data_IF_943345478134
#
_entry.id   IF_943345478134
#
_cell.length_a   1.000
_cell.length_b   1.000
_cell.length_c   1.000
_cell.angle_alpha   90.00
_cell.angle_beta   90.00
_cell.angle_gamma   90.00
#
_symmetry.space_group_name_H-M   'P 1'
#
loop_
_entity.id
_entity.type
_entity.pdbx_description
1 polymer ?
#
# COMPACT_ATOMS: atom_id res chain seq x y z
N UNK A 1 -1.55 9.79 -25.11
CA UNK A 1 -2.18 8.52 -25.86
C UNK A 1 -3.59 8.84 -25.03
N UNK A 2 -4.29 8.34 -25.92
CA UNK A 2 -5.95 8.46 -25.86
C UNK A 2 -6.75 7.13 -24.82
N UNK A 3 -5.43 5.97 -24.47
CA UNK A 3 -5.91 4.56 -23.77
C UNK A 3 -5.30 5.15 -22.41
N UNK A 4 -4.34 5.76 -22.09
CA UNK A 4 -4.02 6.45 -20.81
C UNK A 4 -4.81 7.23 -20.05
N UNK A 5 -5.20 8.18 -21.44
CA UNK A 5 -6.27 9.25 -20.67
C UNK A 5 -7.84 8.90 -20.29
N UNK A 6 -8.07 7.73 -21.17
CA UNK A 6 -9.36 6.99 -20.56
C UNK A 6 -9.33 6.56 -18.91
N UNK A 7 -7.51 5.78 -18.43
CA UNK A 7 -7.56 4.94 -17.24
C UNK A 7 -7.38 5.98 -16.02
N UNK A 8 -6.76 7.82 -16.15
CA UNK A 8 -6.84 7.99 -15.72
C UNK A 8 -8.63 9.10 -15.50
N UNK A 9 -9.12 9.14 -16.26
CA UNK A 9 -10.94 9.13 -15.66
C UNK A 9 -10.94 8.10 -14.91
N UNK A 10 -10.74 7.05 -15.68
CA UNK A 10 -11.63 5.97 -15.05
C UNK A 10 -10.99 6.10 -13.25
N UNK A 11 -9.96 5.72 -13.32
CA UNK A 11 -9.29 5.93 -11.50
C UNK A 11 -9.41 7.20 -10.85
N UNK A 12 -9.27 8.71 -11.66
CA UNK A 12 -9.65 9.38 -11.26
C UNK A 12 -11.24 10.26 -11.02
N UNK A 13 -12.14 10.25 -11.67
CA UNK A 13 -13.22 10.27 -11.66
C UNK A 13 -14.22 9.16 -10.99
N UNK A 14 -14.50 8.24 -12.03
CA UNK A 14 -15.32 6.71 -11.94
C UNK A 14 -15.02 6.06 -10.86
N UNK A 15 -14.02 5.82 -10.39
CA UNK A 15 -13.51 4.93 -9.10
C UNK A 15 -13.87 5.83 -7.63
N UNK A 16 -13.35 7.25 -7.67
CA UNK A 16 -14.09 7.75 -6.46
C UNK A 16 -15.57 7.85 -6.47
N UNK A 17 -16.62 8.39 -7.67
CA UNK A 17 -17.92 8.83 -7.69
C UNK A 17 -18.64 7.40 -7.06
N UNK A 18 -18.26 5.76 -7.56
CA UNK A 18 -18.40 4.38 -7.14
C UNK A 18 -18.42 4.55 -5.88
N UNK A 19 -17.20 5.16 -5.53
CA UNK A 19 -16.75 4.13 -3.80
C UNK A 19 -17.76 5.36 -3.27
N UNK A 20 -18.22 6.46 -3.31
CA UNK A 20 -18.40 7.71 -2.84
C UNK A 20 -19.92 7.10 -2.96
N UNK A 21 -20.60 6.83 -3.41
CA UNK A 21 -22.18 6.14 -3.87
C UNK A 21 -22.01 4.90 -2.52
N UNK A 22 -21.20 4.32 -3.10
CA UNK A 22 -21.01 2.67 -2.38
C UNK A 22 -21.29 2.92 -0.42
N UNK A 23 -20.20 3.97 0.07
CA UNK A 23 -20.51 4.39 1.32
C UNK A 23 -21.50 5.08 1.96
N UNK A 24 -21.71 5.98 0.99
CA UNK A 24 -23.40 7.20 1.61
C UNK A 24 -24.56 5.80 1.51
N UNK A 25 -24.37 5.39 0.53
CA UNK A 25 -25.42 4.09 0.77
C UNK A 25 -25.74 2.96 1.95
N UNK A 26 -24.29 2.61 2.25
CA UNK A 26 -23.89 1.77 3.74
C UNK A 26 -24.47 2.43 4.71
N UNK A 27 -24.09 3.82 4.25
CA UNK A 27 -24.12 4.95 5.49
C UNK A 27 -25.67 5.18 5.92
N UNK A 28 -26.36 5.93 4.67
CA UNK A 28 -27.81 5.68 5.03
C UNK A 28 -28.84 4.60 5.42
N UNK A 29 -28.19 3.46 4.62
CA UNK A 29 -29.39 2.14 4.94
C UNK A 29 -28.79 1.34 6.27
N UNK A 30 -28.11 2.13 7.37
CA UNK A 30 -27.68 1.73 8.46
C UNK A 30 -26.92 0.35 8.42
N UNK A 31 -26.23 0.14 7.35
CA UNK A 31 -25.54 -1.24 7.60
C UNK A 31 -24.16 -1.65 7.97
N UNK A 32 -24.31 -1.18 8.88
CA UNK A 32 -22.87 -1.70 9.20
C UNK A 32 -21.90 -2.62 8.87
N UNK A 33 -22.34 -4.19 8.62
CA UNK A 33 -22.29 -5.16 7.75
C UNK A 33 -21.40 -4.87 6.92
N UNK A 34 -22.26 -4.20 5.84
CA UNK A 34 -21.68 -4.10 4.56
C UNK A 34 -20.54 -3.30 4.37
N UNK A 35 -20.01 -1.98 5.32
CA UNK A 35 -18.97 -1.26 5.38
C UNK A 35 -17.75 -2.31 6.12
N UNK A 36 -17.57 -2.91 6.88
CA UNK A 36 -17.25 -4.03 7.70
C UNK A 36 -16.38 -4.97 6.54
N UNK A 37 -17.43 -5.18 5.25
CA UNK A 37 -17.08 -5.79 4.14
C UNK A 37 -16.00 -5.11 3.34
N UNK A 38 -16.56 -3.80 3.39
CA UNK A 38 -15.59 -3.04 2.52
C UNK A 38 -13.88 -3.00 2.91
N UNK A 39 -14.07 -3.37 4.45
CA UNK A 39 -12.58 -2.45 5.57
C UNK A 39 -11.92 -3.95 5.27
N UNK A 40 -12.67 -5.03 4.64
CA UNK A 40 -11.74 -6.65 5.02
C UNK A 40 -11.62 -6.77 3.43
N UNK A 41 -12.38 -6.47 2.27
CA UNK A 41 -12.24 -6.51 0.68
C UNK A 41 -10.87 -5.40 0.70
N UNK A 42 -10.84 -4.35 1.43
CA UNK A 42 -9.50 -3.15 1.32
C UNK A 42 -8.28 -3.92 2.11
N UNK A 43 -8.71 -4.87 3.27
CA UNK A 43 -7.45 -5.46 3.99
C UNK A 43 -6.52 -6.35 2.98
N UNK A 44 -7.27 -7.48 2.49
CA UNK A 44 -8.01 -8.32 0.60
C UNK A 44 -6.73 -7.49 0.16
N UNK A 45 -6.92 -7.11 -0.82
CA UNK A 45 -6.36 -5.98 -1.78
C UNK A 45 -4.96 -5.53 -1.25
N UNK A 46 -5.02 -4.62 0.09
CA UNK A 46 -4.10 -3.93 0.81
C UNK A 46 -2.43 -4.71 1.22
N UNK A 47 -2.72 -6.26 1.41
CA UNK A 47 -2.13 -7.27 1.41
C UNK A 47 -1.85 -7.91 0.51
N UNK A 48 -2.03 -7.84 -0.97
CA UNK A 48 -1.97 -8.16 -2.26
C UNK A 48 -1.26 -7.07 -2.88
N UNK A 49 -1.32 -6.06 -2.73
CA UNK A 49 -0.07 -4.98 -3.19
C UNK A 49 0.97 -5.21 -2.70
N UNK A 50 0.64 -5.57 -1.82
CA UNK A 50 2.46 -5.27 -0.15
C UNK A 50 3.18 -6.60 -0.97
N UNK A 51 2.81 -7.61 -1.51
CA UNK A 51 3.45 -8.47 -1.82
C UNK A 51 4.21 -8.31 -3.16
N UNK A 52 3.22 -7.99 -4.13
CA UNK A 52 3.61 -7.14 -5.53
C UNK A 52 4.98 -5.86 -5.23
N UNK A 53 4.63 -5.58 -4.13
CA UNK A 53 5.70 -4.35 -4.02
C UNK A 53 6.88 -5.00 -3.13
N UNK A 54 6.68 -6.01 -2.42
CA UNK A 54 8.15 -6.76 -1.93
C UNK A 54 9.10 -7.33 -2.91
N UNK A 55 8.10 -8.04 -3.55
CA UNK A 55 8.68 -8.67 -5.06
C UNK A 55 9.58 -7.95 -6.28
N UNK A 56 8.60 -6.39 -6.30
CA UNK A 56 9.20 -5.64 -7.32
C UNK A 56 10.23 -5.02 -6.69
N UNK A 57 10.44 -4.58 -5.44
CA UNK A 57 11.73 -4.12 -4.99
C UNK A 57 13.06 -4.94 -4.89
N UNK A 58 12.46 -6.40 -4.63
CA UNK A 58 13.57 -7.59 -4.79
C UNK A 58 14.35 -7.62 -6.41
N UNK A 59 13.33 -7.11 -7.00
CA UNK A 59 13.72 -7.48 -8.95
C UNK A 59 14.67 -6.18 -9.16
N UNK A 60 13.72 -4.55 -8.38
CA UNK A 60 14.68 -3.62 -8.85
C UNK A 60 16.30 -3.70 -8.36
N UNK A 61 16.44 -4.02 -7.34
CA UNK A 61 17.77 -4.49 -6.45
C UNK A 61 18.00 -5.32 -7.26
N UNK A 62 17.97 -6.44 -7.75
CA UNK A 62 18.40 -7.60 -8.49
C UNK A 62 19.15 -6.96 -9.54
N UNK A 63 18.15 -6.02 -10.57
CA UNK A 63 18.38 -5.16 -11.80
C UNK A 63 19.93 -4.40 -11.56
N UNK A 64 19.45 -3.65 -10.85
CA UNK A 64 20.49 -2.52 -10.39
C UNK A 64 22.20 -3.39 -10.12
N UNK A 65 22.07 -4.38 -9.08
CA UNK A 65 23.42 -5.34 -8.90
C UNK A 65 23.65 -6.06 -10.26
N UNK A 66 22.86 -6.29 -11.19
CA UNK A 66 23.09 -6.54 -12.25
C UNK A 66 23.41 -8.82 -11.82
N UNK A 67 21.86 -8.92 -10.87
CA UNK A 67 22.24 -10.37 -10.22
C UNK A 67 20.49 -10.81 -10.27
N UNK A 68 20.14 -10.83 -11.89
CA UNK A 68 19.26 -11.60 -12.24
C UNK A 68 18.89 -12.76 -11.89
N UNK A 69 17.33 -13.10 -11.40
CA UNK A 69 16.41 -14.23 -11.30
C UNK A 69 16.43 -14.55 -12.11
N UNK A 70 16.10 -15.80 -12.63
CA UNK A 70 15.43 -16.62 -13.76
C UNK A 70 14.03 -16.98 -14.07
N UNK A 71 13.67 -17.04 -14.80
CA UNK A 71 12.15 -17.65 -14.76
C UNK A 71 11.54 -18.65 -13.67
N UNK A 72 12.26 -19.19 -13.80
CA UNK A 72 11.79 -20.20 -12.15
C UNK A 72 12.20 -19.62 -10.90
N UNK A 73 12.78 -18.81 -10.81
CA UNK A 73 13.37 -18.24 -9.95
C UNK A 73 11.79 -17.43 -9.02
N UNK A 74 11.87 -16.52 -10.36
CA UNK A 74 11.05 -15.69 -10.42
C UNK A 74 9.10 -16.41 -10.14
N UNK A 75 9.25 -17.42 -10.59
CA UNK A 75 7.84 -18.15 -10.29
C UNK A 75 7.39 -18.86 -8.44
N UNK A 76 8.51 -19.00 -8.42
CA UNK A 76 8.70 -19.51 -6.84
C UNK A 76 8.73 -18.29 -5.85
N UNK A 77 9.13 -17.38 -6.21
CA UNK A 77 9.28 -15.64 -5.25
C UNK A 77 7.85 -15.89 -5.28
N UNK A 78 6.84 -15.32 -6.64
CA UNK A 78 5.47 -15.30 -7.14
C UNK A 78 4.45 -15.95 -6.14
N UNK A 79 4.59 -17.07 -6.11
CA UNK A 79 4.13 -18.48 -5.49
C UNK A 79 4.05 -18.36 -4.18
N UNK A 80 5.60 -18.04 -3.47
CA UNK A 80 5.50 -17.50 -2.08
C UNK A 80 4.74 -16.73 -1.49
N UNK A 81 5.07 -15.28 -2.40
CA UNK A 81 4.42 -14.42 -1.93
C UNK A 81 2.75 -14.09 -1.50
N UNK A 82 1.98 -14.75 -3.09
CA UNK A 82 0.96 -14.70 -3.10
C UNK A 82 0.13 -16.38 -1.61
N UNK A 83 1.08 -17.34 -1.61
CA UNK A 83 0.49 -18.06 -0.61
C UNK A 83 1.18 -17.49 0.73
N UNK A 84 1.75 -16.59 0.88
CA UNK A 84 1.67 -16.38 2.47
C UNK A 84 1.02 -14.90 2.77
N UNK A 85 0.78 -14.50 1.89
CA UNK A 85 -0.73 -13.10 1.60
C UNK A 85 -1.90 -13.96 2.29
N UNK A 86 -2.08 -15.26 1.09
CA UNK A 86 -3.73 -15.60 1.41
C UNK A 86 -3.35 -16.05 2.87
N UNK A 87 -2.63 -16.74 3.23
CA UNK A 87 -2.29 -17.50 4.51
C UNK A 87 -3.00 -16.34 5.70
N UNK A 88 -1.83 -15.04 5.50
CA UNK A 88 -1.85 -14.00 6.53
C UNK A 88 -3.23 -13.36 6.33
N UNK A 89 -3.98 -13.19 5.37
CA UNK A 89 -4.84 -12.57 5.60
C UNK A 89 -6.02 -13.22 6.56
N UNK A 90 -6.34 -14.97 5.95
CA UNK A 90 -7.08 -16.25 6.58
C UNK A 90 -6.83 -15.99 7.83
N UNK A 91 -5.20 -15.81 8.52
CA UNK A 91 -5.50 -16.07 9.80
C UNK A 91 -5.69 -14.67 10.60
N UNK A 92 -5.54 -13.11 9.65
CA UNK A 92 -6.23 -12.16 10.59
C UNK A 92 -7.23 -12.12 10.47
N UNK A 93 -8.11 -12.70 9.21
CA UNK A 93 -9.75 -13.09 9.73
C UNK A 93 -10.34 -13.51 10.57
N UNK A 94 -9.38 -14.42 10.96
CA UNK A 94 -9.38 -15.70 12.02
C UNK A 94 -9.43 -14.86 13.22
N UNK A 95 -8.36 -14.30 13.65
CA UNK A 95 -8.01 -13.33 14.97
C UNK A 95 -9.31 -12.17 14.89
N UNK A 96 -9.42 -11.32 14.00
CA UNK A 96 -10.32 -10.30 14.33
C UNK A 96 -11.74 -10.75 14.17
N UNK A 97 -12.36 -11.74 13.92
CA UNK A 97 -13.64 -12.03 13.92
C UNK A 97 -13.91 -11.92 15.31
N UNK A 98 -13.48 -12.00 16.80
CA UNK A 98 -13.16 -11.55 18.09
C UNK A 98 -13.33 -9.94 18.53
N UNK A 99 -13.54 -9.07 17.39
CA UNK A 99 -12.58 -7.54 18.58
C UNK A 99 -13.66 -6.88 17.78
N UNK A 100 -13.64 -5.54 18.29
CA UNK A 100 -14.14 -3.92 18.01
C UNK A 100 -12.82 -3.09 17.74
N UNK A 101 -12.98 -2.74 16.31
CA UNK A 101 -12.17 -1.63 15.84
C UNK A 101 -12.84 -0.40 15.77
N UNK A 102 -12.61 0.42 16.19
CA UNK A 102 -12.99 1.84 16.67
C UNK A 102 -14.40 2.19 17.08
N UNK A 103 -14.87 1.09 17.68
CA UNK A 103 -16.33 1.41 17.93
C UNK A 103 -17.23 0.67 16.93
N UNK A 104 -16.80 -0.57 16.30
CA UNK A 104 -17.11 -0.95 14.97
C UNK A 104 -17.30 -2.60 15.44
N UNK A 105 -18.15 -3.25 15.21
CA UNK A 105 -18.47 -4.61 15.51
C UNK A 105 -17.57 -5.14 14.10
N UNK A 106 -16.57 -5.88 13.92
CA UNK A 106 -15.81 -5.67 12.47
C UNK A 106 -16.21 -7.11 12.57
N UNK A 107 -17.04 -7.71 11.59
CA UNK A 107 -17.44 -9.12 10.83
C UNK A 107 -16.44 -9.78 9.93
N UNK A 108 -15.69 -10.32 10.45
CA UNK A 108 -14.61 -10.89 8.80
C UNK A 108 -15.34 -12.31 8.74
N UNK A 109 -14.77 -13.08 7.95
CA UNK A 109 -15.26 -14.26 7.26
C UNK A 109 -14.62 -15.08 8.18
N UNK A 110 -14.81 -15.68 9.34
CA UNK A 110 -14.35 -17.04 9.96
C UNK A 110 -14.39 -18.59 8.45
N UNK A 111 -13.16 -18.35 7.48
CA UNK A 111 -12.83 -19.40 6.95
C UNK A 111 -12.90 -20.90 7.49
N UNK A 112 -13.29 -21.56 6.87
CA UNK A 112 -13.19 -22.90 7.57
C UNK A 112 -11.86 -23.75 7.95
N UNK A 113 -11.65 -24.47 8.86
CA UNK A 113 -10.23 -24.50 9.50
C UNK A 113 -9.28 -25.29 8.28
N UNK A 114 -10.15 -25.92 7.44
CA UNK A 114 -9.03 -26.93 6.03
C UNK A 114 -8.92 -26.16 5.24
N UNK A 115 -9.12 -25.14 5.00
CA UNK A 115 -9.23 -24.02 4.47
C UNK A 115 -7.50 -23.38 4.92
N UNK A 116 -7.65 -22.53 5.85
CA UNK A 116 -6.71 -21.91 6.86
C UNK A 116 -5.51 -23.12 7.00
N UNK A 117 -5.67 -24.60 7.14
CA UNK A 117 -4.65 -25.79 7.07
C UNK A 117 -4.17 -25.61 6.08
N UNK A 118 -4.92 -25.69 4.77
CA UNK A 118 -4.21 -25.67 3.41
C UNK A 118 -3.05 -24.63 2.91
N UNK A 119 -3.74 -23.24 3.62
CA UNK A 119 -3.00 -21.84 3.16
C UNK A 119 -1.67 -22.10 3.91
N UNK A 120 -1.94 -22.49 5.17
CA UNK A 120 -0.52 -22.31 6.14
C UNK A 120 0.28 -23.01 5.44
N UNK A 121 -0.21 -24.67 4.73
CA UNK A 121 0.81 -25.67 4.00
C UNK A 121 1.13 -25.07 3.12
N UNK A 122 0.79 -25.03 2.17
CA UNK A 122 1.01 -23.53 1.14
C UNK A 122 2.52 -22.98 1.28
N UNK A 123 1.78 -21.93 1.95
CA UNK A 123 2.67 -20.73 2.52
C UNK A 123 4.05 -21.47 2.91
N UNK A 124 3.68 -23.00 3.87
CA UNK A 124 5.39 -23.26 4.33
C UNK A 124 6.22 -24.11 3.49
N UNK A 125 5.13 -24.65 2.49
CA UNK A 125 6.25 -25.45 1.57
C UNK A 125 6.86 -24.50 0.60
N UNK A 126 6.17 -22.97 -0.21
CA UNK A 126 6.16 -22.16 -1.17
C UNK A 126 7.32 -21.13 -0.32
N UNK A 127 7.66 -21.35 0.76
CA UNK A 127 8.62 -20.57 2.06
C UNK A 127 9.94 -21.72 1.63
N UNK A 128 9.76 -23.04 2.41
CA UNK A 128 11.04 -23.78 2.36
C UNK A 128 11.56 -23.37 0.21
N UNK A 129 10.37 -23.83 -0.49
CA UNK A 129 11.01 -23.51 -1.74
C UNK A 129 11.86 -22.45 -1.70
N UNK A 130 11.10 -21.23 -1.48
CA UNK A 130 12.65 -19.66 -1.57
C UNK A 130 13.45 -19.96 -0.90
N UNK A 131 13.68 -20.78 0.42
CA UNK A 131 15.12 -20.46 1.22
C UNK A 131 15.56 -21.50 0.14
N UNK A 132 15.13 -22.67 -0.18
CA UNK A 132 15.80 -23.93 -0.96
C UNK A 132 17.06 -22.68 -2.19
N UNK A 133 15.84 -22.07 -2.81
CA UNK A 133 16.33 -21.57 -4.08
C UNK A 133 17.23 -20.51 -3.99
N UNK A 134 16.90 -19.74 -2.69
CA UNK A 134 18.29 -18.93 -2.29
C UNK A 134 19.57 -19.55 -2.23
N UNK A 135 19.37 -20.10 -1.07
CA UNK A 135 20.93 -20.74 -0.51
C UNK A 135 21.29 -21.53 -1.94
N UNK A 136 20.47 -22.07 -2.79
CA UNK A 136 21.30 -22.14 -4.48
C UNK A 136 22.14 -21.50 -4.67
N UNK A 137 21.39 -20.24 -5.24
CA UNK A 137 21.61 -19.45 -5.69
C UNK A 137 22.91 -19.00 -5.17
N UNK A 138 22.41 -18.57 -3.80
CA UNK A 138 24.25 -17.97 -2.74
C UNK A 138 25.37 -18.60 -3.40
N UNK A 139 25.17 -20.42 -3.24
CA UNK A 139 26.02 -21.05 -3.30
C UNK A 139 26.88 -20.96 -5.02
N UNK A 140 25.84 -20.87 -6.03
CA UNK A 140 26.05 -20.57 -7.20
C UNK A 140 26.57 -19.30 -7.52
N UNK A 141 26.73 -18.19 -6.82
CA UNK A 141 26.95 -17.36 -7.34
C UNK A 141 28.06 -16.37 -6.33
N UNK A 142 29.25 -16.79 -5.65
CA UNK A 142 30.02 -16.90 -4.62
C UNK A 142 29.60 -16.40 -3.54
N UNK A 143 28.37 -16.94 -3.04
CA UNK A 143 28.28 -16.05 -1.60
C UNK A 143 27.55 -14.64 -1.84
N UNK A 144 26.58 -14.40 -3.10
CA UNK A 144 26.22 -13.16 -3.30
C UNK A 144 24.18 -13.62 -3.82
N UNK A 145 23.74 -12.54 -2.94
CA UNK A 145 22.62 -11.94 -3.58
C UNK A 145 22.11 -10.67 -3.13
N UNK A 146 21.29 -10.14 -4.31
CA UNK A 146 20.30 -8.62 -3.77
C UNK A 146 20.20 -8.27 -2.48
N UNK A 147 20.96 -8.43 -1.69
CA UNK A 147 20.51 -8.37 -0.15
C UNK A 147 19.39 -7.50 0.29
N UNK A 148 19.37 -6.55 -0.11
CA UNK A 148 18.40 -5.31 0.72
C UNK A 148 17.45 -5.19 -0.30
N UNK A 149 17.12 -6.00 -1.55
CA UNK A 149 15.80 -6.28 -2.01
C UNK A 149 15.24 -7.75 -1.67
N UNK A 150 16.09 -8.68 -1.16
CA UNK A 150 15.63 -9.87 -0.26
C UNK A 150 15.36 -9.28 1.12
N UNK A 151 15.80 -9.14 1.80
CA UNK A 151 15.47 -8.31 3.06
C UNK A 151 13.88 -7.73 2.77
N UNK A 152 13.71 -6.37 2.09
CA UNK A 152 12.17 -6.01 1.37
C UNK A 152 11.17 -7.09 1.18
N UNK A 153 11.59 -8.04 0.39
CA UNK A 153 10.63 -9.22 0.14
C UNK A 153 10.14 -9.90 1.39
N UNK A 154 11.52 -10.42 2.23
CA UNK A 154 10.74 -11.39 3.24
C UNK A 154 10.38 -10.34 4.28
N UNK A 155 11.37 -8.93 4.78
CA UNK A 155 9.67 -7.95 5.72
C UNK A 155 8.55 -7.71 5.47
N UNK A 156 8.35 -7.56 3.66
CA UNK A 156 6.83 -7.41 3.33
C UNK A 156 5.97 -8.47 4.04
N UNK A 157 6.86 -9.75 3.41
CA UNK A 157 5.95 -10.98 3.99
C UNK A 157 5.45 -11.61 5.25
N UNK A 158 6.49 -11.64 5.56
CA UNK A 158 6.59 -12.38 7.53
C UNK A 158 6.51 -11.41 8.07
N UNK A 159 7.20 -9.94 8.49
CA UNK A 159 7.41 -9.03 9.43
C UNK A 159 5.85 -8.95 10.36
N UNK A 160 5.10 -8.74 8.83
CA UNK A 160 3.64 -8.11 9.68
C UNK A 160 2.70 -9.28 10.53
N UNK A 161 2.83 -10.44 9.47
CA UNK A 161 2.26 -11.67 10.43
C UNK A 161 2.46 -11.78 12.02
N UNK A 162 3.99 -11.42 11.85
CA UNK A 162 4.67 -11.41 13.64
C UNK A 162 4.32 -10.56 14.38
N UNK A 163 3.90 -8.98 13.59
CA UNK A 163 3.71 -8.06 14.48
C UNK A 163 1.97 -7.94 14.82
N UNK A 164 1.65 -8.31 14.01
CA UNK A 164 -0.25 -8.39 14.09
C UNK A 164 -0.67 -9.47 15.26
N UNK A 165 0.49 -10.75 15.43
CA UNK A 165 -0.28 -11.27 16.15
C UNK A 165 0.43 -10.43 17.91
N UNK A 166 1.44 -10.07 17.99
CA UNK A 166 2.20 -9.59 18.77
C UNK A 166 0.77 -8.05 19.70
N UNK A 167 0.45 -7.21 18.41
CA UNK A 167 0.02 -6.35 18.76
C UNK A 167 -1.10 -6.15 17.46
N UNK A 168 -2.42 -6.01 17.03
CA UNK A 168 -2.79 -6.04 16.17
C UNK A 168 -3.53 -4.06 15.86
N UNK A 169 -2.77 -3.39 16.39
CA UNK A 169 -2.78 -1.97 16.20
C UNK A 169 -1.31 -2.19 15.53
N UNK A 170 -0.69 -3.05 15.46
CA UNK A 170 0.74 -3.17 13.74
C UNK A 170 -0.59 -2.45 12.78
N UNK A 171 -1.97 -3.19 12.42
CA UNK A 171 -2.68 -2.82 11.47
C UNK A 171 -2.82 -1.35 10.92
N UNK A 172 -2.56 -0.68 12.13
CA UNK A 172 -2.59 0.82 11.72
C UNK A 172 -1.64 1.60 11.18
N UNK A 173 -0.53 0.61 11.22
CA UNK A 173 1.22 0.81 11.36
C UNK A 173 1.48 0.45 10.25
N UNK A 174 1.09 -0.61 9.34
CA UNK A 174 1.88 -1.20 8.40
C UNK A 174 1.60 -0.27 7.05
N UNK A 175 0.35 0.10 6.59
CA UNK A 175 0.63 1.29 5.51
C UNK A 175 1.15 2.61 5.98
N UNK A 176 1.54 3.14 6.56
CA UNK A 176 1.85 3.54 7.02
C UNK A 176 3.76 3.86 6.97
N UNK A 177 4.07 2.77 7.24
CA UNK A 177 5.73 1.84 6.73
C UNK A 177 5.78 1.52 5.15
N UNK A 178 4.94 1.04 4.72
CA UNK A 178 4.61 0.80 3.68
C UNK A 178 4.77 2.23 2.79
N UNK A 179 3.77 3.26 3.20
CA UNK A 179 3.64 4.40 2.44
C UNK A 179 5.06 5.38 2.95
N UNK A 180 6.01 5.38 3.37
CA UNK A 180 7.60 5.35 3.77
C UNK A 180 8.35 4.84 2.67
N UNK A 181 7.68 3.86 1.97
CA UNK A 181 8.91 3.03 1.00
C UNK A 181 8.54 3.94 -0.27
N UNK A 182 7.27 3.82 -0.58
CA UNK A 182 6.59 4.18 -1.88
C UNK A 182 7.72 5.72 -1.91
N UNK A 183 7.20 6.65 -0.99
CA UNK A 183 7.89 8.18 -0.49
C UNK A 183 9.21 8.24 -1.19
N UNK A 184 10.09 6.63 -0.70
CA UNK A 184 11.41 7.22 -1.86
C UNK A 184 11.56 7.33 -2.86
N UNK A 185 10.84 6.35 -3.63
CA UNK A 185 10.21 6.39 -5.06
C UNK A 185 9.82 8.12 -5.41
N UNK A 186 8.88 8.22 -4.98
CA UNK A 186 8.13 9.46 -5.29
C UNK A 186 9.12 10.58 -5.43
N UNK A 187 9.95 10.42 -3.74
CA UNK A 187 11.07 11.84 -3.52
C UNK A 187 12.18 11.39 -4.54
N UNK A 188 12.74 10.77 -5.59
CA UNK A 188 13.55 10.24 -6.25
C UNK A 188 12.97 10.64 -7.54
N UNK A 189 11.89 10.66 -8.11
CA UNK A 189 10.69 10.71 -9.33
C UNK A 189 11.05 12.43 -9.44
N UNK A 190 10.10 13.11 -7.99
CA UNK A 190 9.86 14.39 -8.14
C UNK A 190 11.29 15.00 -8.36
N UNK A 191 12.39 15.03 -7.44
CA UNK A 191 13.46 15.30 -7.65
C UNK A 191 13.84 15.29 -8.74
N UNK A 192 14.07 14.23 -10.13
CA UNK A 192 14.65 14.56 -11.26
C UNK A 192 13.60 15.28 -11.92
N UNK A 193 12.36 15.42 -12.03
CA UNK A 193 11.56 16.09 -12.74
C UNK A 193 11.46 17.30 -12.54
N UNK A 194 12.43 17.90 -11.06
CA UNK A 194 12.58 19.26 -10.89
C UNK A 194 13.93 19.85 -11.25
N UNK A 195 15.09 18.74 -11.21
CA UNK A 195 15.86 18.97 -11.85
C UNK A 195 16.22 19.20 -13.04
N UNK A 196 15.26 18.59 -14.10
CA UNK A 196 15.37 18.42 -15.63
C UNK A 196 14.77 19.93 -15.95
N UNK A 197 14.44 20.88 -15.22
CA UNK A 197 13.49 21.91 -15.85
C UNK A 197 14.79 23.04 -16.06
N UNK A 198 14.92 23.99 -16.81
CA UNK A 198 15.45 24.56 -17.53
C UNK A 198 16.23 25.64 -16.51
N UNK A 199 15.09 25.57 -15.37
CA UNK A 199 15.43 26.88 -14.32
C UNK A 199 16.16 26.27 -13.40
N UNK A 200 16.33 24.85 -13.01
CA UNK A 200 16.07 24.33 -12.15
C UNK A 200 17.23 24.34 -10.94
N UNK A 201 18.17 25.22 -11.11
CA UNK A 201 19.66 25.60 -10.72
C UNK A 201 19.64 26.93 -10.85
N UNK A 202 18.46 27.87 -10.92
CA UNK A 202 18.61 29.69 -10.60
C UNK A 202 18.28 29.58 -9.15
N UNK A 203 19.03 30.90 -8.88
CA UNK A 203 18.70 30.96 -7.17
C UNK A 203 17.29 31.95 -7.38
N UNK A 204 16.39 31.43 -6.09
CA UNK A 204 15.22 32.48 -6.30
C UNK A 204 15.05 33.53 -6.00
N UNK A 205 13.99 34.02 -6.53
CA UNK A 205 14.19 35.98 -6.51
C UNK A 205 14.12 36.26 -5.17
N UNK A 206 13.56 35.94 -4.56
CA UNK A 206 13.25 36.29 -3.07
C UNK A 206 14.43 35.78 -2.65
N UNK A 207 15.28 36.76 -1.84
CA UNK A 207 16.59 36.72 -0.87
C UNK A 207 16.48 35.54 0.46
N UNK A 208 15.76 36.00 0.52
CA UNK A 208 14.80 35.08 1.77
C UNK A 208 14.66 33.88 1.70
N UNK A 209 14.84 33.42 0.40
CA UNK A 209 14.46 32.02 0.21
C UNK A 209 15.25 31.07 -0.64
N UNK A 210 16.55 32.07 -0.69
CA UNK A 210 17.79 31.24 -1.23
C UNK A 210 18.76 30.05 -0.19
N UNK A 211 18.90 30.66 1.14
CA UNK A 211 18.82 29.89 2.63
C UNK A 211 18.44 28.65 2.05
N UNK A 212 17.43 28.28 1.04
CA UNK A 212 16.81 26.73 0.98
C UNK A 212 17.82 26.15 -0.65
N UNK A 213 18.56 26.71 -1.34
CA UNK A 213 19.27 26.93 -2.28
C UNK A 213 18.81 27.10 -3.79
N UNK A 214 18.92 25.97 -4.75
CA UNK A 214 17.96 26.39 -5.59
C UNK A 214 16.57 26.26 -6.55
N UNK A 215 16.09 26.62 -7.21
CA UNK A 215 14.83 26.68 -7.66
C UNK A 215 14.36 25.48 -7.41
N UNK A 216 15.05 24.09 -8.01
CA UNK A 216 14.42 22.32 -7.70
C UNK A 216 14.33 22.12 -6.35
N UNK A 217 15.08 22.49 -5.36
CA UNK A 217 14.84 22.41 -4.00
C UNK A 217 13.52 23.30 -3.06
N UNK A 218 13.16 24.20 -3.83
CA UNK A 218 12.17 24.96 -3.37
C UNK A 218 10.77 24.31 -3.35
N UNK A 219 11.03 23.71 -4.82
CA UNK A 219 9.74 22.73 -5.71
C UNK A 219 9.77 21.62 -4.98
N UNK A 220 10.67 21.29 -4.59
CA UNK A 220 10.46 19.80 -4.07
C UNK A 220 9.78 19.91 -2.46
N UNK A 221 10.27 21.02 -1.77
CA UNK A 221 10.25 21.16 -0.31
C UNK A 221 8.62 21.71 -0.33
N UNK A 222 8.13 22.45 -1.30
CA UNK A 222 6.78 23.01 -1.71
C UNK A 222 5.94 21.53 -2.26
N UNK A 223 6.47 20.59 -2.84
CA UNK A 223 5.71 19.30 -3.42
C UNK A 223 5.57 18.52 -1.76
N UNK A 224 6.40 18.67 -0.52
CA UNK A 224 6.19 17.77 0.48
C UNK A 224 5.41 18.27 1.56
N UNK A 225 5.43 20.03 1.15
CA UNK A 225 4.63 20.71 2.30
C UNK A 225 3.23 20.20 1.78
N UNK A 226 2.89 20.67 0.79
CA UNK A 226 1.16 20.71 0.17
C UNK A 226 0.94 18.79 0.40
N UNK A 227 1.72 18.14 -0.22
CA UNK A 227 1.54 16.90 -0.09
C UNK A 227 1.46 16.56 1.58
N UNK A 228 1.73 17.20 2.39
CA UNK A 228 1.73 16.80 3.57
C UNK A 228 0.14 17.49 4.05
N UNK A 229 0.22 18.48 3.31
CA UNK A 229 -1.41 19.54 4.34
C UNK A 229 -2.29 18.50 3.73
N UNK A 230 -1.99 18.47 2.56
CA UNK A 230 -3.42 17.44 1.92
C UNK A 230 -3.40 16.11 2.65
N UNK A 231 -2.38 15.03 2.95
CA UNK A 231 -2.31 14.46 4.06
C UNK A 231 -2.95 14.27 5.08
N UNK A 232 -2.76 15.44 5.46
CA UNK A 232 -3.40 15.81 7.10
C UNK A 232 -5.16 16.25 7.08
N UNK A 233 -4.93 16.75 5.92
CA UNK A 233 -6.29 17.09 5.83
C UNK A 233 -6.98 15.82 5.21
N UNK A 234 -7.10 14.60 4.32
CA UNK A 234 -7.60 13.67 3.97
C UNK A 234 -7.70 12.59 5.11
N UNK A 235 -6.76 12.46 5.37
CA UNK A 235 -6.34 11.59 6.78
C UNK A 235 -7.27 11.84 8.01
N UNK A 236 -7.32 13.20 8.39
CA UNK A 236 -7.57 13.17 9.70
C UNK A 236 -8.53 14.56 9.37
N UNK A 237 -8.33 15.71 9.51
CA UNK A 237 -8.77 16.48 9.74
C UNK A 237 -10.56 16.73 9.42
N UNK A 238 -10.30 16.35 7.97
CA UNK A 238 -11.61 16.26 7.04
C UNK A 238 -12.53 15.26 7.47
N UNK A 239 -11.97 13.88 7.68
CA UNK A 239 -12.86 13.32 8.47
C UNK A 239 -13.50 13.53 10.12
N UNK A 240 -12.95 13.99 11.12
CA UNK A 240 -13.23 14.57 12.41
C UNK A 240 -14.06 15.66 11.46
N UNK A 241 -13.95 16.48 11.12
CA UNK A 241 -15.22 17.60 11.15
C UNK A 241 -16.36 16.78 10.17
N UNK A 242 -16.07 16.06 9.64
CA UNK A 242 -17.42 15.31 9.18
C UNK A 242 -17.86 14.23 10.22
N UNK A 243 -17.15 14.16 11.13
CA UNK A 243 -17.65 13.09 12.54
C UNK A 243 -18.45 14.28 13.22
N UNK A 244 -18.05 15.24 13.17
CA UNK A 244 -18.85 15.61 14.38
C UNK A 244 -20.17 16.81 13.00
N UNK A 245 -20.15 17.28 12.43
CA UNK A 245 -20.78 18.12 11.56
C UNK A 245 -22.25 16.97 10.75
N UNK A 246 -21.82 15.79 10.57
CA UNK A 246 -22.51 15.53 9.65
C UNK A 246 -23.44 14.41 11.15
N UNK A 247 -25.16 15.03 10.70
CA UNK A 247 -25.56 13.32 11.80
C UNK A 247 -25.23 12.29 11.41
N UNK A 248 -25.48 11.29 11.89
CA UNK A 248 -25.17 9.76 11.79
C UNK A 248 -25.97 8.69 13.00
N UNK A 249 -25.83 7.84 12.60
CA UNK A 249 -26.15 6.91 14.17
C UNK A 249 -25.35 6.36 14.19
N UNK A 250 -24.33 6.96 15.84
CA UNK A 250 -23.49 6.61 16.75
C UNK A 250 -23.57 5.14 16.92
N UNK A 251 -24.79 4.90 17.61
CA UNK A 251 -24.72 3.36 18.31
C UNK A 251 -24.80 2.32 17.28
N UNK A 252 -24.97 2.26 15.72
CA UNK A 252 -25.10 1.55 14.53
C UNK A 252 -23.24 1.86 14.53
N UNK A 253 -22.82 2.56 14.04
CA UNK A 253 -21.30 2.96 13.13
C UNK A 253 -20.40 3.43 13.78
N UNK A 254 -20.24 3.53 15.58
CA UNK A 254 -19.66 4.38 16.53
C UNK A 254 -19.50 5.64 15.97
N UNK A 255 -18.23 6.61 17.30
CA UNK A 255 -17.97 7.48 16.68
C UNK A 255 -16.94 8.43 15.24
N UNK A 256 -16.48 7.30 14.98
CA UNK A 256 -15.30 7.15 13.85
C UNK A 256 -15.47 6.82 12.07
N UNK A 257 -17.17 7.48 12.08
CA UNK A 257 -17.61 6.40 10.71
C UNK A 257 -16.52 7.15 9.99
N UNK A 258 -16.32 8.29 9.70
CA UNK A 258 -15.93 8.73 8.69
C UNK A 258 -14.39 8.96 8.85
N UNK A 259 -14.02 8.39 9.57
CA UNK A 259 -12.23 8.07 9.53
C UNK A 259 -12.63 6.67 9.08
N UNK A 260 -12.96 5.44 9.19
CA UNK A 260 -12.89 4.48 8.21
C UNK A 260 -13.07 4.13 7.17
N UNK A 261 -14.56 5.43 6.60
CA UNK A 261 -14.29 5.18 5.09
C UNK A 261 -13.19 6.28 4.74
N UNK A 262 -12.87 7.15 5.09
CA UNK A 262 -11.58 8.17 4.51
C UNK A 262 -10.10 6.84 4.33
N UNK A 263 -10.26 6.43 5.59
CA UNK A 263 -8.84 5.36 5.36
C UNK A 263 -9.50 4.23 4.47
N UNK A 264 -10.45 3.79 3.94
CA UNK A 264 -10.84 2.70 3.19
C UNK A 264 -10.89 3.12 2.06
N UNK A 265 -11.35 3.92 1.57
CA UNK A 265 -11.62 5.26 0.42
C UNK A 265 -10.08 5.46 0.02
N UNK A 266 -8.89 6.09 0.96
CA UNK A 266 -7.95 6.45 0.31
C UNK A 266 -7.00 5.45 -0.09
N UNK A 267 -6.84 4.03 0.67
CA UNK A 267 -6.19 2.62 0.62
C UNK A 267 -6.46 2.02 -0.53
N UNK A 268 -8.03 2.03 -0.99
CA UNK A 268 -8.38 1.48 -2.22
C UNK A 268 -8.46 2.23 -3.52
N UNK A 269 -8.22 3.66 -3.55
CA UNK A 269 -8.40 4.24 -4.75
C UNK A 269 -6.80 4.71 -5.02
N UNK A 270 -5.98 4.52 -3.85
CA UNK A 270 -4.79 5.04 -4.53
C UNK A 270 -4.17 3.48 -5.54
N UNK A 271 -4.57 2.34 -5.18
CA UNK A 271 -4.41 1.37 -6.38
C UNK A 271 -4.69 1.61 -7.26
N UNK A 272 -5.62 2.56 -7.78
CA UNK A 272 -6.25 2.48 -9.10
C UNK A 272 -5.20 3.59 -9.63
N UNK A 273 -4.94 4.63 -8.67
CA UNK A 273 -4.36 5.66 -9.29
C UNK A 273 -2.47 5.10 -9.37
N UNK A 274 -2.06 4.19 -9.34
CA UNK A 274 -0.77 3.61 -9.31
C UNK A 274 -0.67 2.80 -10.31
N UNK A 275 -2.11 1.64 -10.75
CA UNK A 275 -2.11 1.38 -11.94
C UNK A 275 -2.26 1.89 -13.30
N UNK A 276 -2.15 3.63 -13.44
CA UNK A 276 -2.50 4.15 -14.27
C UNK A 276 -0.72 5.17 -13.79
N UNK A 277 -0.27 5.32 -13.11
CA UNK A 277 0.58 6.56 -13.14
C UNK A 277 1.66 5.37 -13.23
N UNK A 278 2.47 4.52 -12.47
CA UNK A 278 3.41 3.57 -12.65
C UNK A 278 3.34 2.53 -13.42
N UNK A 279 2.23 2.87 -14.52
CA UNK A 279 2.37 1.67 -15.60
C UNK A 279 3.15 1.59 -16.37
N UNK A 280 3.87 0.23 -16.94
CA UNK A 280 4.46 0.38 -17.96
C UNK A 280 4.08 0.95 -19.53
N UNK A 281 4.61 1.74 -19.68
CA UNK A 281 4.25 3.07 -21.17
C UNK A 281 4.03 4.32 -21.04
N UNK A 282 3.56 4.64 -19.50
CA UNK A 282 3.56 5.99 -19.38
C UNK A 282 4.80 6.34 -19.58
N UNK A 283 4.78 7.35 -20.55
CA UNK A 283 6.11 8.23 -20.58
C UNK A 283 6.93 9.05 -19.78
N UNK A 284 6.08 9.32 -18.85
CA UNK A 284 6.76 9.87 -17.41
C UNK A 284 7.62 9.07 -16.58
N UNK A 285 7.37 7.82 -16.64
CA UNK A 285 7.69 7.24 -15.67
C UNK A 285 8.60 6.12 -16.53
N UNK A 286 8.76 5.57 -17.67
CA UNK A 286 8.86 4.52 -18.92
C UNK A 286 10.37 5.47 -19.31
#
# INVERSE_FOLDING_TARGET
DKNLQVRYIFAGIVVPLIMGGFFAYGSIAGNARLLGYAGNAMAFFVGWHYVKQGYGMLMVDAVLKRRFFNEQDKKVLLFNGYAVWLFAWLQTNAVITERQFWGLDYYTFAAPSWVTNIAVFAAAASTAATVVMLINRWRKHGGTLPYNGVVAYVVSLYAWILFVRINPLWLLVVPALHSLQYLAVVWRYQTNVERDRSDAATEPEFKVLSILGPMYRLRVLGFIIVGGILGILGFWLVPIALSVLVPYNKEVFGSSLFLFIAWIFINVHHYFLDNVMWRRGNPEVS
#
